data_IF_877145340697
#
_entry.id   IF_877145340697
#
_cell.length_a   1.000
_cell.length_b   1.000
_cell.length_c   1.000
_cell.angle_alpha   90.00
_cell.angle_beta   90.00
_cell.angle_gamma   90.00
#
_symmetry.space_group_name_H-M   'P 1'
#
loop_
_entity.id
_entity.type
_entity.pdbx_description
1 polymer ?
#
# COMPACT_ATOMS: atom_id res chain seq x y z
N UNK A 1 -4.59 19.04 32.28
CA UNK A 1 -5.36 19.68 31.58
C UNK A 1 -4.89 18.85 30.39
N UNK A 2 -5.82 18.25 30.12
CA UNK A 2 -5.88 17.76 28.80
C UNK A 2 -5.78 18.57 27.48
N UNK A 3 -4.86 19.43 26.35
CA UNK A 3 -5.50 20.16 25.81
C UNK A 3 -6.12 19.85 24.58
N UNK A 4 -7.44 19.73 24.17
CA UNK A 4 -8.06 19.27 22.90
C UNK A 4 -7.52 19.62 21.89
N UNK A 5 -6.97 19.29 21.26
CA UNK A 5 -6.01 19.26 19.79
C UNK A 5 -7.64 19.40 18.93
N UNK A 6 -7.82 20.79 18.96
CA UNK A 6 -9.31 21.00 18.14
C UNK A 6 -8.64 20.41 16.56
N UNK A 7 -9.23 19.82 15.62
CA UNK A 7 -8.66 19.03 14.13
C UNK A 7 -8.57 20.46 13.34
N UNK A 8 -7.16 20.83 13.35
CA UNK A 8 -6.85 21.68 12.50
C UNK A 8 -7.25 21.48 10.87
N UNK A 9 -8.03 22.06 9.97
CA UNK A 9 -9.00 22.27 8.79
C UNK A 9 -7.13 21.91 8.01
N UNK A 10 -7.13 20.84 7.20
CA UNK A 10 -6.04 20.65 6.43
C UNK A 10 -6.54 21.83 5.19
N UNK A 11 -5.50 22.49 4.82
CA UNK A 11 -5.60 23.19 3.59
C UNK A 11 -4.98 22.78 2.56
N UNK A 12 -5.30 22.78 1.56
CA UNK A 12 -4.63 21.99 0.22
C UNK A 12 -3.63 22.95 -0.14
N UNK A 13 -1.86 22.14 -0.26
CA UNK A 13 -0.80 22.78 -1.03
C UNK A 13 -0.98 22.71 -2.06
N UNK A 14 -1.10 22.25 -3.36
CA UNK A 14 -1.11 21.86 -4.98
C UNK A 14 0.64 22.77 -4.81
N UNK A 15 1.09 21.37 -6.24
CA UNK A 15 2.16 21.84 -6.43
C UNK A 15 2.24 23.15 -7.64
N UNK A 16 2.76 24.12 -7.99
CA UNK A 16 2.65 24.82 -9.01
C UNK A 16 3.74 24.98 -9.70
N UNK A 17 4.77 24.57 -9.15
CA UNK A 17 5.56 24.85 -10.23
C UNK A 17 6.75 23.95 -9.52
N UNK A 18 8.00 23.53 -10.75
CA UNK A 18 8.60 21.91 -10.19
C UNK A 18 9.61 22.58 -11.12
N UNK A 19 11.12 22.61 -10.20
CA UNK A 19 12.65 22.64 -11.22
C UNK A 19 13.22 20.98 -11.39
N UNK A 20 13.46 20.89 -12.12
CA UNK A 20 13.99 19.32 -11.88
C UNK A 20 15.45 19.37 -12.12
N UNK A 21 16.28 19.03 -11.37
CA UNK A 21 17.70 18.51 -11.19
C UNK A 21 18.33 17.49 -12.10
N UNK A 22 19.16 17.36 -11.81
CA UNK A 22 19.65 15.67 -12.42
C UNK A 22 19.49 14.94 -11.16
N UNK A 23 19.64 14.90 -10.13
CA UNK A 23 19.44 13.95 -8.52
C UNK A 23 18.19 14.35 -7.72
N UNK A 24 17.42 15.75 -8.21
CA UNK A 24 16.51 15.94 -7.54
C UNK A 24 15.51 16.66 -8.15
N UNK A 25 14.21 16.92 -7.35
CA UNK A 25 13.53 18.51 -8.36
C UNK A 25 13.44 19.38 -7.07
N UNK A 26 13.30 21.06 -7.36
CA UNK A 26 12.84 21.69 -6.62
C UNK A 26 11.24 22.02 -6.35
N UNK A 27 10.16 21.66 -5.42
CA UNK A 27 8.93 21.84 -5.86
C UNK A 27 8.75 23.13 -5.55
N UNK A 28 8.02 24.08 -5.90
CA UNK A 28 7.24 25.69 -5.70
C UNK A 28 5.55 25.21 -5.85
N UNK A 29 4.77 25.40 -4.04
CA UNK A 29 3.73 25.85 -3.75
C UNK A 29 3.35 26.85 -3.42
N UNK A 30 2.47 27.05 -4.50
CA UNK A 30 1.60 28.63 -3.78
C UNK A 30 0.18 28.27 -3.55
N UNK A 31 -0.63 28.81 -2.57
CA UNK A 31 -1.74 28.80 -1.92
C UNK A 31 -1.73 29.97 -0.97
N UNK A 32 -3.48 30.56 -1.23
CA UNK A 32 -4.17 31.68 -0.63
C UNK A 32 -4.61 31.40 0.41
N UNK A 33 -4.23 31.61 2.11
CA UNK A 33 -4.56 31.26 3.16
C UNK A 33 -5.81 32.45 3.87
N UNK A 34 -6.59 32.33 4.46
CA UNK A 34 -7.38 33.61 5.51
C UNK A 34 -6.93 33.80 6.51
N UNK A 35 -6.30 34.92 6.81
CA UNK A 35 -5.54 35.05 8.12
C UNK A 35 -6.35 35.91 8.95
N UNK A 36 -6.75 35.74 10.37
CA UNK A 36 -6.37 36.47 11.12
C UNK A 36 -5.53 36.92 11.59
N UNK A 37 -5.58 38.14 12.68
CA UNK A 37 -4.81 39.11 12.85
C UNK A 37 -4.35 38.82 14.22
N UNK A 38 -3.22 38.94 14.66
CA UNK A 38 -2.23 37.83 15.43
C UNK A 38 -1.39 36.92 15.02
N UNK A 39 -1.16 36.13 16.00
CA UNK A 39 0.07 34.59 15.46
C UNK A 39 -1.18 33.46 15.64
N UNK A 40 -1.15 32.48 14.76
CA UNK A 40 -1.76 31.79 14.17
C UNK A 40 -1.17 30.85 13.59
N UNK A 41 -1.12 29.26 13.74
CA UNK A 41 -0.80 28.18 13.30
C UNK A 41 -1.90 27.78 12.40
N UNK A 42 -1.07 27.32 11.16
CA UNK A 42 -1.65 26.01 9.90
C UNK A 42 -0.98 25.22 9.39
N UNK A 43 -1.97 24.13 9.35
CA UNK A 43 -2.00 22.87 8.88
C UNK A 43 -1.70 23.10 6.90
N UNK A 44 -1.17 22.25 6.70
CA UNK A 44 -0.76 22.73 5.36
C UNK A 44 -0.73 21.21 4.80
N UNK A 45 -1.18 20.64 3.26
CA UNK A 45 -0.92 19.21 2.65
C UNK A 45 -2.52 18.97 2.55
N UNK A 46 -2.47 17.41 2.39
CA UNK A 46 -0.68 16.49 2.61
C UNK A 46 0.07 16.88 1.40
N UNK A 47 1.09 16.26 1.91
CA UNK A 47 2.47 16.53 1.24
C UNK A 47 3.33 15.03 1.13
N UNK A 48 4.17 15.25 0.03
CA UNK A 48 5.33 13.99 0.23
C UNK A 48 6.31 13.55 1.31
N UNK A 49 5.97 12.64 1.88
CA UNK A 49 7.32 12.53 3.29
C UNK A 49 8.20 12.61 2.74
N UNK A 50 8.47 12.14 1.26
CA UNK A 50 10.47 12.50 0.64
C UNK A 50 10.77 14.04 0.68
N UNK A 51 9.79 14.97 1.29
CA UNK A 51 10.01 16.49 1.37
C UNK A 51 11.36 16.91 2.33
N UNK A 52 12.61 17.41 1.72
CA UNK A 52 13.78 17.21 2.38
C UNK A 52 13.36 18.84 3.69
N UNK A 53 13.52 18.10 4.74
CA UNK A 53 13.08 19.15 5.68
C UNK A 53 13.67 20.04 6.05
N UNK A 54 15.63 20.29 5.64
CA UNK A 54 16.72 21.49 5.47
C UNK A 54 16.36 22.50 4.16
N UNK A 55 15.32 22.22 3.49
CA UNK A 55 15.37 23.02 2.21
C UNK A 55 13.83 23.64 1.92
N UNK A 56 13.22 23.48 3.41
CA UNK A 56 12.30 24.33 3.72
C UNK A 56 12.03 25.72 4.24
N UNK A 57 11.28 26.30 2.89
CA UNK A 57 11.36 27.68 2.87
C UNK A 57 9.70 28.40 2.70
N UNK A 58 9.03 28.77 3.44
CA UNK A 58 7.61 29.42 3.77
C UNK A 58 8.32 30.73 3.70
N UNK A 59 7.66 31.43 2.35
CA UNK A 59 7.47 32.93 2.46
C UNK A 59 6.07 33.63 1.92
N UNK A 60 6.05 35.01 2.31
CA UNK A 60 4.87 35.68 2.33
C UNK A 60 5.42 37.14 1.42
N UNK A 61 4.69 37.83 0.00
CA UNK A 61 4.82 39.02 -0.38
C UNK A 61 3.72 39.79 0.30
N UNK A 62 2.71 39.41 1.52
CA UNK A 62 2.23 40.17 1.55
C UNK A 62 2.60 41.22 2.86
N UNK A 63 2.19 42.79 2.66
CA UNK A 63 2.75 43.42 3.65
C UNK A 63 2.40 43.15 5.56
N UNK A 64 2.56 43.43 6.44
CA UNK A 64 2.28 43.01 7.40
C UNK A 64 1.96 41.61 7.63
N UNK A 65 2.84 40.70 7.48
CA UNK A 65 2.27 39.22 7.51
C UNK A 65 3.71 38.43 7.58
N UNK A 66 4.10 38.42 8.72
CA UNK A 66 5.20 37.54 8.46
C UNK A 66 5.63 35.63 8.88
N UNK A 67 6.29 34.99 8.92
CA UNK A 67 5.89 33.59 8.87
C UNK A 67 7.30 33.56 9.82
N UNK A 68 7.12 33.07 11.25
CA UNK A 68 7.48 32.88 12.17
C UNK A 68 8.21 31.25 12.47
N UNK A 69 7.58 29.98 11.90
CA UNK A 69 8.00 29.09 11.69
C UNK A 69 7.44 28.12 10.61
N UNK A 70 8.41 26.95 10.19
CA UNK A 70 7.86 26.62 9.13
C UNK A 70 8.51 25.12 9.74
N UNK A 71 7.88 23.96 9.85
CA UNK A 71 7.79 22.59 9.77
C UNK A 71 7.22 21.39 8.93
N UNK A 72 7.93 20.51 8.55
CA UNK A 72 7.39 19.46 7.71
C UNK A 72 6.88 18.38 9.37
N UNK A 73 5.88 18.31 9.71
CA UNK A 73 5.45 16.79 10.20
C UNK A 73 4.98 15.56 9.30
N UNK A 74 5.92 14.56 9.54
CA UNK A 74 4.79 13.22 8.75
C UNK A 74 4.40 12.44 9.95
N UNK A 75 3.82 12.11 9.17
CA UNK A 75 2.19 11.57 9.97
C UNK A 75 2.32 9.50 9.03
N UNK A 76 2.06 8.92 10.04
CA UNK A 76 1.97 7.24 9.22
C UNK A 76 0.76 6.87 9.83
N UNK A 77 -0.05 7.14 8.75
CA UNK A 77 -1.48 6.61 8.75
C UNK A 77 -1.82 5.21 7.76
N UNK A 78 -1.26 4.36 8.38
CA UNK A 78 -1.41 2.75 7.61
C UNK A 78 -3.11 2.59 7.58
N UNK A 79 -3.00 1.72 6.77
CA UNK A 79 -4.57 1.38 6.60
C UNK A 79 -4.39 -0.25 6.62
N UNK A 80 -5.23 -0.16 8.41
CA UNK A 80 -5.24 -1.28 9.22
C UNK A 80 -5.91 -2.11 8.16
N UNK A 81 -5.69 -3.40 8.71
CA UNK A 81 -5.74 -4.66 7.80
C UNK A 81 -7.72 -4.72 8.17
N UNK A 82 -8.63 -3.93 7.84
CA UNK A 82 -9.77 -3.59 7.76
C UNK A 82 -10.41 -4.39 6.74
N UNK A 83 -11.61 -4.55 7.28
CA UNK A 83 -12.54 -4.97 5.85
C UNK A 83 -12.77 -3.62 5.23
N UNK A 84 -12.52 -3.71 4.07
CA UNK A 84 -13.14 -2.54 3.00
C UNK A 84 -14.02 -1.81 3.19
N UNK A 85 -13.78 -0.87 3.38
CA UNK A 85 -14.89 0.64 3.95
C UNK A 85 -15.90 0.88 2.77
N UNK A 86 -17.62 1.46 2.54
CA UNK A 86 -18.53 1.68 1.67
C UNK A 86 -17.46 1.98 0.16
N UNK A 87 -16.94 3.65 0.56
CA UNK A 87 -15.82 3.81 -0.80
C UNK A 87 -14.52 2.95 -0.97
N UNK A 88 -14.37 1.78 -0.78
CA UNK A 88 -13.52 1.11 -1.38
C UNK A 88 -14.11 0.18 -2.70
N UNK A 89 -12.88 -0.08 -3.60
CA UNK A 89 -13.45 -0.89 -5.04
C UNK A 89 -13.87 -2.20 -4.82
N UNK A 90 -14.72 -2.24 -6.11
CA UNK A 90 -15.03 -3.36 -5.97
C UNK A 90 -13.90 -4.79 -6.40
N UNK A 91 -12.99 -4.47 -6.16
CA UNK A 91 -11.19 -5.26 -5.83
C UNK A 91 -11.00 -5.66 -4.80
N UNK A 92 -10.70 -4.39 -4.02
CA UNK A 92 -10.58 -4.51 -2.42
C UNK A 92 -11.59 -5.63 -2.17
N UNK A 93 -13.12 -5.18 -2.01
CA UNK A 93 -13.88 -5.99 -1.31
C UNK A 93 -13.88 -7.83 -1.58
N UNK A 94 -13.20 -7.94 -3.39
CA UNK A 94 -12.85 -9.18 -3.59
C UNK A 94 -11.69 -9.81 -3.35
N UNK A 95 -11.36 -9.38 -2.89
CA UNK A 95 -9.48 -9.62 -2.29
C UNK A 95 -9.85 -9.89 -0.86
N UNK A 96 -10.48 -9.12 -0.09
CA UNK A 96 -11.10 -9.39 1.07
C UNK A 96 -12.13 -10.33 1.41
N UNK A 97 -12.52 -11.01 0.54
CA UNK A 97 -13.86 -11.96 0.43
C UNK A 97 -12.85 -13.39 0.53
N UNK A 98 -11.80 -12.83 -0.80
CA UNK A 98 -11.26 -14.25 -1.13
C UNK A 98 -10.01 -14.92 -0.06
N UNK A 99 -9.78 -13.57 0.55
CA UNK A 99 -8.65 -14.03 1.98
C UNK A 99 -9.88 -14.71 3.01
N UNK A 100 -10.42 -14.19 3.55
CA UNK A 100 -11.99 -14.72 3.98
C UNK A 100 -12.44 -16.19 3.75
N UNK A 101 -12.48 -16.44 3.00
CA UNK A 101 -12.76 -17.76 2.52
C UNK A 101 -11.31 -19.19 2.28
N UNK A 102 -10.27 -18.45 2.10
CA UNK A 102 -8.85 -19.22 2.00
C UNK A 102 -8.46 -19.48 3.71
N UNK A 103 -9.45 -18.33 4.63
CA UNK A 103 -8.85 -18.44 5.93
C UNK A 103 -9.43 -19.71 6.46
N UNK A 104 -10.74 -19.57 5.82
CA UNK A 104 -11.87 -20.92 6.14
C UNK A 104 -11.28 -22.10 6.00
N UNK A 105 -11.22 -22.53 4.87
CA UNK A 105 -10.23 -23.67 4.11
C UNK A 105 -9.31 -23.91 4.83
N UNK A 106 -8.00 -23.16 4.91
CA UNK A 106 -7.30 -23.68 5.57
C UNK A 106 -7.40 -23.91 7.81
N UNK A 107 -8.57 -23.35 7.91
CA UNK A 107 -8.48 -23.74 9.50
C UNK A 107 -9.48 -25.26 9.00
N UNK A 108 -10.25 -25.50 7.76
CA UNK A 108 -11.11 -27.01 7.60
C UNK A 108 -9.83 -28.05 7.41
N UNK A 109 -8.79 -27.41 6.65
CA UNK A 109 -7.96 -28.26 6.28
C UNK A 109 -6.77 -28.33 7.73
N UNK A 110 -6.73 -27.64 8.38
CA UNK A 110 -6.12 -27.49 10.12
C UNK A 110 -6.52 -29.03 10.82
N UNK A 111 -7.93 -28.69 11.04
CA UNK A 111 -9.53 -29.73 11.38
C UNK A 111 -9.14 -31.17 11.09
N UNK A 112 -8.90 -31.05 9.51
CA UNK A 112 -9.23 -32.29 9.00
C UNK A 112 -7.70 -33.38 9.32
N UNK A 113 -6.32 -32.54 9.20
CA UNK A 113 -5.17 -33.04 9.50
C UNK A 113 -5.03 -33.33 10.81
N UNK A 114 -5.35 -32.71 11.46
CA UNK A 114 -6.01 -33.36 13.35
C UNK A 114 -6.64 -34.60 13.27
N UNK A 115 -8.02 -34.53 12.66
CA UNK A 115 -8.55 -35.69 12.40
C UNK A 115 -7.97 -37.21 12.35
N UNK A 116 -7.30 -37.11 10.55
CA UNK A 116 -6.90 -37.81 10.54
C UNK A 116 -5.29 -38.66 11.25
N UNK A 117 -4.57 -37.72 11.91
CA UNK A 117 -3.72 -38.06 13.01
C UNK A 117 -4.02 -38.40 13.98
N UNK A 118 -5.64 -38.27 14.15
CA UNK A 118 -6.43 -39.30 15.42
C UNK A 118 -6.66 -40.35 15.24
N UNK A 119 -7.17 -40.55 14.08
CA UNK A 119 -7.48 -41.51 12.84
C UNK A 119 -6.15 -42.88 13.21
N UNK A 120 -5.24 -42.07 12.96
CA UNK A 120 -3.91 -43.36 12.76
C UNK A 120 -3.59 -43.25 14.19
N UNK A 121 -3.87 -43.02 15.47
CA UNK A 121 -3.22 -43.43 16.57
C UNK A 121 -4.38 -44.16 17.03
N UNK A 122 -6.00 -43.86 16.87
CA UNK A 122 -6.94 -45.44 17.03
C UNK A 122 -6.32 -46.42 16.37
N UNK A 123 -5.87 -46.43 15.12
CA UNK A 123 -5.77 -47.78 14.28
C UNK A 123 -4.52 -48.21 15.08
N UNK A 124 -3.57 -47.71 15.26
CA UNK A 124 -2.09 -48.26 15.85
C UNK A 124 -2.62 -49.10 17.30
N UNK A 125 -3.79 -48.34 18.47
CA UNK A 125 -3.73 -48.94 19.41
C UNK A 125 -5.00 -49.94 19.26
N UNK A 126 -5.87 -49.73 18.22
CA UNK A 126 -6.18 -50.93 17.63
C UNK A 126 -5.54 -51.87 17.62
N UNK A 127 -5.21 -52.16 16.62
CA UNK A 127 -3.64 -53.48 15.91
C UNK A 127 -3.14 -53.40 17.76
N UNK A 128 -2.62 -52.75 18.44
CA UNK A 128 -1.93 -53.11 19.71
C UNK A 128 -3.06 -54.01 20.65
N UNK A 129 -4.26 -53.88 20.86
CA UNK A 129 -5.08 -54.41 21.23
C UNK A 129 -5.65 -55.63 20.93
N UNK A 130 -5.34 -55.78 19.53
CA UNK A 130 -5.84 -57.06 19.02
C UNK A 130 -4.01 -58.05 18.98
N UNK A 131 -3.39 -57.56 19.00
CA UNK A 131 -1.89 -57.91 19.52
C UNK A 131 -1.92 -58.54 20.75
N UNK A 132 -2.08 -57.94 21.70
CA UNK A 132 -2.79 -58.44 23.11
C UNK A 132 -3.74 -59.49 23.22
N UNK A 133 -4.93 -59.55 23.14
CA UNK A 133 -5.63 -59.79 22.59
C UNK A 133 -5.50 -61.98 22.37
N UNK A 134 -4.94 -61.85 20.92
CA UNK A 134 -4.82 -63.19 20.68
C UNK A 134 -3.63 -63.45 21.39
N UNK A 135 -2.74 -62.63 21.81
CA UNK A 135 -1.59 -63.26 23.07
C UNK A 135 -2.04 -64.37 23.93
N UNK A 136 -3.30 -63.57 24.26
CA UNK A 136 -4.03 -64.16 25.39
C UNK A 136 -4.86 -65.23 25.15
N UNK A 137 -5.38 -65.38 23.84
CA UNK A 137 -6.36 -66.08 22.99
C UNK A 137 -7.60 -65.70 22.86
N UNK A 138 -8.04 -64.73 23.30
CA UNK A 138 -8.94 -63.92 22.62
C UNK A 138 -9.65 -64.35 21.19
N UNK A 139 -10.36 -64.36 21.06
CA UNK A 139 -11.22 -64.71 19.83
C UNK A 139 -12.25 -63.55 19.31
N UNK A 140 -12.32 -62.20 19.17
CA UNK A 140 -13.13 -61.46 18.87
C UNK A 140 -12.84 -61.13 17.42
N UNK A 141 -12.46 -61.69 16.38
CA UNK A 141 -12.08 -61.66 15.24
C UNK A 141 -13.49 -60.36 14.52
N UNK A 142 -14.48 -60.73 14.63
CA UNK A 142 -15.71 -60.02 14.26
C UNK A 142 -16.17 -58.97 14.83
N UNK A 143 -15.68 -58.06 15.85
CA UNK A 143 -15.58 -56.96 16.36
C UNK A 143 -14.03 -56.20 15.84
N UNK A 144 -13.11 -56.93 15.85
CA UNK A 144 -12.10 -55.87 15.30
C UNK A 144 -11.90 -55.94 14.07
N UNK A 145 -12.23 -56.79 13.30
CA UNK A 145 -12.57 -56.10 11.81
C UNK A 145 -13.80 -55.47 11.09
N UNK A 146 -14.60 -55.33 12.41
CA UNK A 146 -15.80 -54.37 12.34
C UNK A 146 -15.42 -52.95 12.36
N UNK A 147 -14.09 -52.46 13.52
CA UNK A 147 -13.87 -51.93 14.01
C UNK A 147 -12.37 -50.64 12.83
N UNK A 148 -11.82 -52.31 12.48
CA UNK A 148 -10.56 -51.59 11.63
C UNK A 148 -11.35 -50.47 10.72
N UNK A 149 -12.48 -51.72 9.91
CA UNK A 149 -13.07 -51.52 8.43
C UNK A 149 -13.85 -49.95 8.93
N UNK A 150 -14.25 -49.47 10.20
CA UNK A 150 -14.85 -48.66 10.60
C UNK A 150 -13.75 -47.26 10.38
N UNK A 151 -12.49 -47.33 10.92
CA UNK A 151 -11.80 -46.65 10.95
C UNK A 151 -10.59 -46.17 9.62
N UNK A 152 -11.32 -47.51 8.56
CA UNK A 152 -10.61 -47.31 7.55
C UNK A 152 -11.51 -46.53 6.79
N UNK A 153 -12.61 -46.64 6.57
CA UNK A 153 -13.77 -45.88 6.03
C UNK A 153 -13.90 -43.91 6.56
N UNK A 154 -13.34 -44.31 7.52
CA UNK A 154 -13.20 -42.54 8.09
C UNK A 154 -12.21 -41.68 8.03
N UNK A 155 -10.99 -42.68 7.30
CA UNK A 155 -9.66 -42.13 7.00
C UNK A 155 -10.09 -42.27 5.38
N UNK A 156 -10.71 -43.04 4.48
CA UNK A 156 -10.43 -42.43 3.21
C UNK A 156 -11.12 -41.25 3.19
N UNK A 157 -12.92 -41.54 3.54
CA UNK A 157 -13.45 -40.23 4.05
C UNK A 157 -12.83 -38.87 4.48
N UNK A 158 -12.13 -38.59 5.44
CA UNK A 158 -11.51 -37.37 5.59
C UNK A 158 -10.22 -37.26 4.79
N UNK A 159 -9.44 -38.48 4.24
CA UNK A 159 -8.31 -38.01 3.34
C UNK A 159 -9.15 -37.65 2.12
N UNK A 160 -10.30 -38.20 1.69
CA UNK A 160 -10.64 -37.23 -0.04
C UNK A 160 -11.16 -35.78 0.23
N UNK A 161 -11.63 -35.46 1.75
CA UNK A 161 -12.29 -34.44 2.55
C UNK A 161 -11.31 -33.23 2.11
N UNK A 162 -9.51 -33.75 2.23
CA UNK A 162 -8.68 -32.96 2.74
C UNK A 162 -8.03 -32.83 1.39
N UNK A 163 -8.22 -33.72 0.31
CA UNK A 163 -7.28 -33.50 -0.87
C UNK A 163 -8.08 -32.52 -1.78
N UNK A 164 -9.61 -32.51 -1.81
CA UNK A 164 -10.31 -31.67 -1.86
C UNK A 164 -10.23 -30.07 -1.51
N UNK A 165 -10.04 -30.20 0.00
CA UNK A 165 -10.02 -29.22 0.36
C UNK A 165 -7.97 -28.40 -0.10
N UNK A 166 -7.05 -29.40 -0.26
CA UNK A 166 -6.01 -28.48 -0.89
C UNK A 166 -6.48 -28.24 -2.26
N UNK A 167 -7.25 -28.82 -2.63
CA UNK A 167 -7.21 -28.19 -4.39
C UNK A 167 -8.14 -27.22 -4.49
N UNK A 168 -9.04 -27.02 -3.21
CA UNK A 168 -9.75 -25.43 -3.36
C UNK A 168 -8.78 -24.03 -2.50
N UNK A 169 -7.82 -24.82 -1.73
CA UNK A 169 -6.59 -23.69 -1.49
C UNK A 169 -5.70 -23.23 -2.55
N UNK A 170 -5.58 -24.19 -3.02
CA UNK A 170 -4.56 -23.88 -4.40
C UNK A 170 -5.12 -23.03 -5.72
N UNK A 171 -7.22 -23.52 -5.79
CA UNK A 171 -7.56 -22.61 -6.70
C UNK A 171 -7.69 -20.65 -5.65
N UNK A 172 -7.92 -21.11 -4.34
CA UNK A 172 -8.09 -18.95 -4.01
C UNK A 172 -6.77 -18.84 -4.08
N UNK A 173 -5.45 -19.08 -3.88
CA UNK A 173 -4.80 -19.04 -3.61
C UNK A 173 -4.21 -18.12 -5.54
N UNK A 174 -4.60 -18.88 -6.30
CA UNK A 174 -4.55 -18.66 -7.54
C UNK A 174 -5.00 -17.48 -7.87
N UNK A 175 -6.93 -17.84 -7.62
CA UNK A 175 -7.42 -16.05 -7.28
C UNK A 175 -7.26 -15.13 -6.58
N UNK A 176 -6.76 -14.85 -5.56
CA UNK A 176 -6.35 -14.28 -4.57
C UNK A 176 -4.73 -13.59 -5.13
N UNK A 177 -4.08 -14.38 -6.05
CA UNK A 177 -3.22 -13.81 -6.57
C UNK A 177 -3.12 -12.98 -7.93
N UNK A 178 -4.19 -13.53 -8.64
CA UNK A 178 -4.45 -12.23 -9.51
C UNK A 178 -5.25 -10.95 -9.65
N UNK A 179 -5.90 -11.09 -8.43
CA UNK A 179 -7.12 -10.05 -7.52
C UNK A 179 -5.98 -8.98 -7.05
N UNK A 180 -4.66 -9.64 -6.69
CA UNK A 180 -3.70 -8.49 -6.19
C UNK A 180 -2.94 -8.08 -7.53
N UNK A 181 -2.84 -8.55 -8.36
CA UNK A 181 -2.07 -8.21 -9.75
C UNK A 181 -3.57 -7.03 -9.93
N UNK A 182 -4.29 -7.31 -10.20
CA UNK A 182 -5.20 -6.46 -10.98
C UNK A 182 -5.72 -5.44 -10.24
N UNK A 183 -5.27 -5.09 -9.10
CA UNK A 183 -5.41 -4.08 -7.74
C UNK A 183 -4.06 -3.27 -8.03
N UNK A 184 -3.29 -3.72 -7.79
CA UNK A 184 -1.69 -3.40 -8.51
C UNK A 184 -1.79 -2.86 -9.63
N UNK A 185 -2.51 -3.29 -10.79
CA UNK A 185 -2.43 -2.07 -11.70
C UNK A 185 -3.38 -1.25 -11.93
N UNK A 186 -4.64 -1.40 -11.29
CA UNK A 186 -6.11 -0.25 -11.15
C UNK A 186 -5.81 0.80 -10.25
N UNK A 187 -4.96 0.48 -9.37
CA UNK A 187 -5.23 1.12 -8.29
C UNK A 187 -3.38 1.85 -7.56
N UNK A 188 -3.26 3.05 -7.77
CA UNK A 188 -2.03 3.84 -7.10
C UNK A 188 -2.68 3.68 -5.74
N UNK A 189 -1.80 2.73 -4.40
CA UNK A 189 -1.58 2.69 -3.24
C UNK A 189 -1.56 3.98 -2.85
N UNK A 190 -2.18 4.63 -1.92
CA UNK A 190 -2.30 5.88 -1.04
C UNK A 190 -1.12 5.78 0.14
N UNK A 191 -0.13 6.71 -0.13
CA UNK A 191 1.11 6.78 0.14
C UNK A 191 0.62 6.47 2.27
N UNK A 192 0.73 5.62 2.96
CA UNK A 192 0.97 5.21 4.14
C UNK A 192 1.27 6.12 5.08
N UNK A 193 2.70 6.93 4.32
CA UNK A 193 3.33 7.88 5.02
C UNK A 193 3.37 9.31 4.21
N UNK A 194 2.68 10.13 4.95
CA UNK A 194 3.10 11.59 4.21
C UNK A 194 3.44 13.16 5.44
N UNK A 195 3.81 13.73 4.73
CA UNK A 195 4.07 14.78 5.66
C UNK A 195 2.61 16.09 5.35
N UNK A 196 3.06 16.92 6.49
CA UNK A 196 2.14 18.15 6.33
C UNK A 196 3.10 19.22 6.49
N UNK A 197 2.88 20.37 5.91
CA UNK A 197 3.57 21.67 6.71
C UNK A 197 2.77 21.95 8.09
N UNK A 198 3.35 21.91 8.96
CA UNK A 198 2.73 23.23 9.98
C UNK A 198 3.65 24.26 10.49
N UNK A 199 3.32 25.82 10.16
CA UNK A 199 3.62 27.45 9.76
C UNK A 199 3.06 27.86 10.72
N UNK A 200 3.87 28.46 11.45
CA UNK A 200 3.38 29.68 12.34
C UNK A 200 3.04 31.15 11.79
N UNK A 201 2.42 32.16 11.63
CA UNK A 201 2.68 32.76 11.19
C UNK A 201 1.92 34.24 11.77
N UNK A 202 2.13 34.81 11.64
CA UNK A 202 2.10 36.52 12.19
C UNK A 202 1.25 37.59 11.56
N UNK A 203 0.02 38.16 11.78
CA UNK A 203 -0.39 39.52 10.29
C UNK A 203 -0.73 40.05 11.45
N UNK A 204 -0.59 41.29 11.05
CA UNK A 204 -1.16 42.66 11.83
C UNK A 204 -2.68 42.97 11.98
N UNK A 205 -3.28 42.39 10.46
CA UNK A 205 -4.76 42.54 9.95
C UNK A 205 -5.49 41.36 9.51
N UNK A 206 -6.42 40.88 9.77
CA UNK A 206 -7.53 39.98 8.85
C UNK A 206 -7.44 40.16 7.40
N UNK A 207 -7.40 39.04 6.69
CA UNK A 207 -7.73 38.84 5.01
C UNK A 207 -6.69 37.65 4.40
N UNK A 208 -7.30 37.36 3.13
CA UNK A 208 -6.26 36.89 2.45
C UNK A 208 -4.47 36.92 1.93
N UNK A 209 -3.59 36.07 2.02
CA UNK A 209 -2.50 36.20 2.39
C UNK A 209 -2.21 35.10 1.39
N UNK A 210 -1.10 35.38 0.71
CA UNK A 210 -0.93 34.37 -0.81
C UNK A 210 0.55 33.65 -0.02
N UNK A 211 1.04 32.29 0.09
CA UNK A 211 1.82 32.05 0.72
C UNK A 211 2.48 31.02 -0.66
N UNK A 212 3.97 31.08 -0.02
CA UNK A 212 4.68 30.17 -1.50
C UNK A 212 5.80 29.70 -0.14
N UNK A 213 5.64 28.07 -0.63
CA UNK A 213 6.43 27.36 -0.19
C UNK A 213 7.12 27.00 -1.11
N UNK A 214 8.45 26.49 -0.74
CA UNK A 214 9.49 25.86 -1.14
C UNK A 214 10.26 24.54 -0.88
N UNK A 215 10.92 23.54 -1.28
CA UNK A 215 11.32 22.84 -0.79
C UNK A 215 12.20 21.36 -2.05
N UNK A 216 13.36 20.87 -1.62
CA UNK A 216 13.44 19.89 -2.41
C UNK A 216 12.73 18.68 -2.01
N UNK A 217 12.71 17.83 -3.12
CA UNK A 217 12.29 15.94 -3.34
C UNK A 217 13.30 15.28 -3.70
N UNK A 218 13.98 14.26 -3.33
CA UNK A 218 14.57 13.39 -3.93
C UNK A 218 13.33 12.51 -4.69
N UNK A 219 14.20 11.56 -5.27
CA UNK A 219 13.05 10.56 -6.30
C UNK A 219 12.40 11.61 -7.70
N UNK A 220 12.94 12.83 -8.10
CA UNK A 220 12.64 13.21 -9.20
C UNK A 220 13.75 13.34 -10.07
N UNK A 221 14.22 13.21 -11.17
CA UNK A 221 15.18 14.00 -11.84
C UNK A 221 14.94 14.07 -13.69
N UNK A 222 15.76 14.92 -13.93
CA UNK A 222 15.68 14.89 -15.35
C UNK A 222 17.18 14.53 -15.92
N UNK A 223 17.16 14.07 -17.60
CA UNK A 223 18.39 13.56 -18.31
C UNK A 223 17.85 14.13 -20.00
N UNK A 224 18.93 14.42 -20.49
CA UNK A 224 19.25 14.44 -22.11
C UNK A 224 18.76 14.20 -22.83
N UNK A 225 18.07 13.83 -23.58
CA UNK A 225 17.98 12.22 -24.12
C UNK A 225 18.47 12.95 -25.82
N UNK A 226 19.52 12.18 -26.42
CA UNK A 226 19.30 12.61 -27.96
C UNK A 226 19.43 11.69 -28.84
N UNK A 227 18.41 11.86 -30.25
CA UNK A 227 18.07 11.06 -31.24
C UNK A 227 18.80 11.66 -32.56
N UNK A 228 19.61 11.08 -33.14
CA UNK A 228 20.50 11.15 -34.55
C UNK A 228 19.79 10.48 -35.81
N UNK A 229 18.90 10.45 -36.45
CA UNK A 229 18.75 10.23 -37.86
C UNK A 229 18.97 10.77 -38.91
N UNK A 230 19.78 9.92 -40.43
CA UNK A 230 20.08 9.75 -40.88
C UNK A 230 19.10 10.04 -42.30
N UNK A 231 18.87 11.27 -43.19
CA UNK A 231 18.22 11.22 -43.75
C UNK A 231 18.64 11.40 -45.38
N UNK A 232 18.23 10.52 -46.50
CA UNK A 232 18.69 10.80 -47.46
C UNK A 232 18.76 11.79 -48.32
N UNK A 233 17.90 12.91 -47.94
CA UNK A 233 17.29 14.04 -48.58
C UNK A 233 18.06 15.28 -48.29
N UNK A 234 19.87 14.95 -47.37
CA UNK A 234 20.33 15.86 -47.46
C UNK A 234 20.43 17.37 -48.54
N UNK A 235 20.99 18.53 -48.51
CA UNK A 235 20.78 19.38 -49.59
C UNK A 235 22.29 19.23 -50.12
N UNK A 236 23.65 18.37 -49.67
CA UNK A 236 24.85 17.95 -50.22
C UNK A 236 24.83 16.12 -50.28
N UNK A 237 24.21 15.35 -50.42
CA UNK A 237 24.60 14.48 -50.06
C UNK A 237 23.56 13.87 -48.66
N UNK A 238 23.73 12.91 -47.68
CA UNK A 238 22.74 12.04 -46.38
C UNK A 238 23.58 13.31 -45.59
N UNK A 239 22.00 13.78 -45.22
CA UNK A 239 22.04 15.00 -44.41
C UNK A 239 21.63 14.10 -42.90
N UNK A 240 22.06 14.84 -41.46
CA UNK A 240 21.86 14.42 -40.11
C UNK A 240 20.82 15.44 -39.46
N UNK A 241 19.87 14.68 -38.78
CA UNK A 241 19.02 15.58 -37.91
C UNK A 241 19.29 15.01 -36.86
N UNK A 242 19.48 15.73 -35.94
CA UNK A 242 19.79 15.51 -34.14
C UNK A 242 18.36 16.01 -33.52
N UNK A 243 17.53 15.44 -33.02
CA UNK A 243 16.70 15.68 -32.25
C UNK A 243 17.20 15.83 -30.66
N UNK A 244 16.54 16.43 -29.44
CA UNK A 244 17.34 16.67 -28.03
C UNK A 244 16.01 16.80 -27.23
N UNK A 245 15.95 16.13 -26.57
CA UNK A 245 14.51 15.63 -25.77
C UNK A 245 14.99 15.49 -24.01
N UNK A 246 14.58 16.40 -23.44
CA UNK A 246 14.77 15.83 -21.85
C UNK A 246 13.45 15.27 -21.85
N UNK A 247 14.15 14.45 -20.82
CA UNK A 247 13.18 13.01 -20.17
C UNK A 247 13.01 13.17 -18.83
N UNK A 248 12.22 14.08 -18.23
CA UNK A 248 12.00 13.88 -16.84
C UNK A 248 10.86 12.22 -16.02
N UNK A 249 11.63 11.97 -15.07
CA UNK A 249 11.33 11.01 -14.30
C UNK A 249 11.00 11.20 -13.07
N UNK A 250 9.81 10.66 -12.45
CA UNK A 250 9.20 11.28 -10.70
C UNK A 250 8.94 10.00 -10.06
N UNK A 251 8.84 9.92 -8.84
CA UNK A 251 8.33 9.05 -8.48
C UNK A 251 8.34 9.42 -6.79
N UNK A 252 7.91 10.62 -6.66
CA UNK A 252 7.37 11.35 -5.26
C UNK A 252 6.36 10.91 -4.68
N UNK A 253 5.41 10.95 -5.29
CA UNK A 253 4.03 10.71 -5.11
C UNK A 253 3.31 11.76 -4.63
N UNK A 254 3.40 12.38 -5.39
CA UNK A 254 2.97 14.06 -5.79
C UNK A 254 2.23 14.26 -7.23
N UNK A 255 1.70 14.69 -7.33
CA UNK A 255 0.67 15.16 -8.36
C UNK A 255 1.13 16.41 -8.73
N UNK A 256 2.21 16.06 -10.16
CA UNK A 256 2.50 17.77 -10.53
C UNK A 256 1.76 18.06 -12.10
N UNK A 257 0.48 17.37 -11.94
CA UNK A 257 -0.35 18.08 -12.99
C UNK A 257 -0.89 19.29 -13.02
N UNK A 258 -0.64 20.21 -14.00
CA UNK A 258 -0.80 21.36 -14.32
C UNK A 258 0.70 22.42 -13.82
N UNK A 259 1.45 21.75 -13.28
CA UNK A 259 2.53 22.35 -12.82
C UNK A 259 3.92 23.04 -13.96
N UNK A 260 4.15 23.92 -13.74
CA UNK A 260 5.12 24.59 -14.17
C UNK A 260 6.43 24.41 -14.46
N UNK A 261 6.77 23.18 -15.27
CA UNK A 261 8.16 22.52 -15.13
C UNK A 261 9.14 23.13 -15.96
N UNK A 262 10.21 23.44 -15.16
CA UNK A 262 11.18 24.14 -15.78
C UNK A 262 12.38 22.85 -15.38
#
# INVERSE_FOLDING_TARGET
MTGATTPTQDTALPVTAVTCLEDRAQVERTVTVELTGGVQRLRLGPLTALAVDRTLRAETAAPGTRVLEARLVRTWTPRAPLPPGPEDSALRHRLHALEAEYRQADQARARLDARLALLAQLSADLLREIGEGAGVGEIERTRWARELDRVDAERERHGEELRATHSRLRRLDQERSRALTALDEAEEEPAELHAHLELTVEAERPGPVELTVSHLVPCALWRPSYRATLSPEGRNGAGLRLESEAVVWQRTGEDWSGARLT
#
